data_IF_420053470943
#
_entry.id   IF_420053470943
#
_cell.length_a   1.000
_cell.length_b   1.000
_cell.length_c   1.000
_cell.angle_alpha   90.00
_cell.angle_beta   90.00
_cell.angle_gamma   90.00
#
_symmetry.space_group_name_H-M   'P 1'
#
loop_
_entity.id
_entity.type
_entity.pdbx_description
1 polymer ?
#
# COMPACT_ATOMS: atom_id res chain seq x y z
N UNK A 1 17.84 3.59 -17.74
CA UNK A 1 17.52 3.40 -16.20
C UNK A 1 16.33 4.14 -15.79
N UNK A 2 15.72 3.12 -14.80
CA UNK A 2 14.60 3.92 -14.49
C UNK A 2 14.89 3.70 -12.61
N UNK A 3 14.25 4.49 -11.94
CA UNK A 3 14.11 4.03 -10.29
C UNK A 3 12.21 3.81 -10.04
N UNK A 4 12.70 2.82 -9.37
CA UNK A 4 11.01 2.38 -8.80
C UNK A 4 11.13 2.17 -7.52
N UNK A 5 10.30 2.27 -6.67
CA UNK A 5 9.73 1.86 -5.07
C UNK A 5 9.46 0.39 -5.61
N UNK A 6 10.49 -0.37 -5.02
CA UNK A 6 10.66 -2.07 -5.51
C UNK A 6 9.47 -2.88 -5.03
N UNK A 7 8.64 -2.32 -4.24
CA UNK A 7 7.51 -2.67 -3.95
C UNK A 7 6.39 -3.07 -4.82
N UNK A 8 6.83 -1.92 -6.27
CA UNK A 8 5.82 -1.78 -7.44
C UNK A 8 6.13 -2.68 -8.83
N UNK A 9 7.63 -2.82 -8.34
CA UNK A 9 8.33 -3.69 -9.43
C UNK A 9 8.48 -5.33 -9.43
N UNK A 10 7.78 -6.12 -10.39
CA UNK A 10 7.20 -7.84 -10.52
C UNK A 10 8.53 -8.57 -9.81
N UNK A 11 8.22 -9.67 -9.65
CA UNK A 11 9.61 -10.50 -8.89
C UNK A 11 9.89 -10.93 -10.25
N UNK A 12 9.52 -11.22 -11.47
CA UNK A 12 10.63 -11.05 -12.78
C UNK A 12 9.89 -10.17 -13.50
N UNK A 13 10.89 -9.79 -13.88
CA UNK A 13 11.36 -8.39 -14.91
C UNK A 13 11.22 -8.96 -16.56
N UNK A 14 10.65 -8.42 -17.19
CA UNK A 14 10.83 -9.29 -18.78
C UNK A 14 11.94 -8.86 -19.38
N UNK A 15 11.98 -9.82 -20.29
CA UNK A 15 13.61 -10.20 -21.19
C UNK A 15 14.38 -8.56 -21.26
N UNK A 16 15.68 -8.71 -20.75
CA UNK A 16 16.62 -7.68 -21.37
C UNK A 16 16.79 -6.83 -19.91
N UNK A 17 15.62 -6.52 -19.28
CA UNK A 17 15.66 -6.01 -17.55
C UNK A 17 15.89 -6.55 -16.57
N UNK A 18 16.67 -5.90 -15.98
CA UNK A 18 17.54 -6.66 -14.33
C UNK A 18 17.47 -5.13 -13.74
N UNK A 19 17.34 -5.45 -12.19
CA UNK A 19 17.53 -4.69 -11.40
C UNK A 19 19.17 -4.77 -10.96
N UNK A 20 19.63 -3.27 -11.38
CA UNK A 20 20.85 -2.69 -11.78
C UNK A 20 21.15 -2.78 -9.92
N UNK A 21 20.41 -2.12 -8.91
CA UNK A 21 21.03 -1.70 -7.61
C UNK A 21 19.84 -2.17 -6.65
N UNK A 22 19.99 -1.82 -5.74
CA UNK A 22 18.62 -1.83 -4.64
C UNK A 22 19.14 -0.72 -3.43
N UNK A 23 19.01 0.32 -3.08
CA UNK A 23 19.43 1.07 -2.53
C UNK A 23 19.12 1.06 -0.99
N UNK A 24 19.28 1.74 -0.44
CA UNK A 24 19.53 1.65 1.55
C UNK A 24 17.54 1.96 1.44
N UNK A 25 17.63 1.00 2.45
CA UNK A 25 15.87 1.15 2.94
C UNK A 25 15.61 2.50 3.62
N UNK A 26 14.41 2.81 3.29
CA UNK A 26 13.67 3.83 4.38
C UNK A 26 12.93 2.82 5.47
N UNK A 27 12.43 3.48 6.16
CA UNK A 27 11.25 2.58 7.19
C UNK A 27 10.44 1.97 6.39
N UNK A 28 10.13 0.19 6.47
CA UNK A 28 9.56 -0.27 5.76
C UNK A 28 7.89 -0.20 6.01
N UNK A 29 7.40 -0.33 7.85
CA UNK A 29 6.01 -0.20 7.96
C UNK A 29 5.19 0.58 7.54
N UNK A 30 4.27 -0.08 7.68
CA UNK A 30 3.01 0.81 7.63
C UNK A 30 2.82 1.72 8.52
N UNK A 31 2.35 2.96 7.82
CA UNK A 31 1.06 3.98 9.38
C UNK A 31 0.27 4.45 9.39
N UNK A 32 -0.56 4.28 10.23
CA UNK A 32 -1.68 5.10 10.55
C UNK A 32 -1.49 6.90 9.96
N UNK A 33 -2.33 7.24 9.64
CA UNK A 33 -2.77 8.88 9.30
C UNK A 33 -4.09 8.87 9.99
N UNK A 34 -4.55 9.58 11.10
CA UNK A 34 -5.97 10.07 11.42
C UNK A 34 -6.38 11.14 10.95
N UNK A 35 -7.75 11.21 10.90
CA UNK A 35 -8.01 12.50 10.11
C UNK A 35 -7.87 13.79 10.90
N UNK A 36 -7.48 15.26 10.62
CA UNK A 36 -7.50 16.24 11.66
C UNK A 36 -8.91 16.34 12.04
N UNK A 37 -8.19 16.85 13.60
CA UNK A 37 -9.49 16.71 14.77
C UNK A 37 -9.88 15.89 15.32
N UNK A 38 -9.48 14.68 15.14
CA UNK A 38 -9.26 13.31 15.55
C UNK A 38 -8.57 13.15 17.28
N UNK A 39 -8.67 12.85 18.10
CA UNK A 39 -7.50 12.36 19.10
C UNK A 39 -6.95 11.53 19.33
N UNK A 40 -7.48 10.30 18.39
CA UNK A 40 -7.15 8.89 18.70
C UNK A 40 -5.52 8.76 17.96
N UNK A 41 -5.15 7.27 18.49
CA UNK A 41 -3.76 7.21 18.34
C UNK A 41 -3.36 6.10 17.72
N UNK A 42 -4.36 4.98 18.07
CA UNK A 42 -4.28 3.85 16.95
C UNK A 42 -5.41 2.96 16.59
N UNK A 43 -5.53 2.14 16.23
CA UNK A 43 -6.36 1.65 15.41
C UNK A 43 -7.41 0.94 16.56
N UNK A 44 -7.14 0.52 17.51
CA UNK A 44 -7.72 0.13 18.91
C UNK A 44 -8.64 0.94 19.59
N UNK A 45 -8.58 2.64 19.16
CA UNK A 45 -9.31 3.61 20.32
C UNK A 45 -10.11 4.25 18.99
N UNK A 46 -10.07 3.59 17.98
CA UNK A 46 -11.31 3.83 16.95
C UNK A 46 -12.97 3.71 17.46
N UNK A 47 -13.60 3.99 17.14
CA UNK A 47 -15.16 3.26 17.42
C UNK A 47 -15.47 1.93 16.17
N UNK A 48 -16.25 1.10 16.76
CA UNK A 48 -17.27 0.30 16.08
C UNK A 48 -17.64 0.78 14.67
N UNK A 49 -17.41 0.61 13.67
CA UNK A 49 -17.58 0.88 12.27
C UNK A 49 -16.81 1.99 11.90
N UNK A 50 -15.80 2.60 12.68
CA UNK A 50 -15.12 3.62 11.67
C UNK A 50 -14.36 3.17 10.53
N UNK A 51 -14.43 4.29 9.69
CA UNK A 51 -13.76 3.75 8.26
C UNK A 51 -12.62 3.73 7.93
N UNK A 52 -11.85 2.89 7.66
CA UNK A 52 -10.04 3.29 7.29
C UNK A 52 -9.96 2.80 5.67
N UNK A 53 -9.40 3.94 4.99
CA UNK A 53 -9.17 4.07 3.72
C UNK A 53 -7.61 3.21 3.66
N UNK A 54 -7.62 2.08 2.29
CA UNK A 54 -6.67 1.51 2.36
C UNK A 54 -7.13 1.00 0.81
N UNK A 55 -6.22 0.50 -0.47
CA UNK A 55 -6.74 -0.31 -1.67
C UNK A 55 -5.86 -0.88 -1.57
N UNK A 56 -4.77 -1.14 -0.68
CA UNK A 56 -4.15 -2.78 -0.48
C UNK A 56 -5.25 -3.77 0.39
N UNK A 57 -5.30 -5.01 -0.79
CA UNK A 57 -5.50 -6.20 -0.34
C UNK A 57 -5.27 -6.68 1.12
N UNK A 58 -3.37 -6.31 0.56
CA UNK A 58 -2.48 -6.79 1.47
C UNK A 58 -2.94 -6.36 3.36
N UNK A 59 -3.38 -5.17 3.16
CA UNK A 59 -3.53 -4.25 4.68
C UNK A 59 -5.09 -4.85 5.04
N UNK A 60 -5.88 -4.60 4.16
CA UNK A 60 -7.49 -4.86 4.24
C UNK A 60 -7.17 -6.05 4.89
N UNK A 61 -6.91 -7.27 4.25
CA UNK A 61 -6.75 -8.61 5.16
C UNK A 61 -5.83 -9.17 6.34
N UNK A 62 -4.92 -8.17 6.79
CA UNK A 62 -4.21 -8.25 8.34
C UNK A 62 -5.05 -7.36 8.60
N UNK A 63 -5.56 -5.95 8.36
CA UNK A 63 -6.05 -5.55 9.13
C UNK A 63 -7.56 -5.99 9.86
N UNK A 64 -8.48 -6.80 9.27
CA UNK A 64 -9.91 -7.21 9.48
C UNK A 64 -9.40 -8.11 10.13
N UNK A 65 -8.67 -9.43 10.08
CA UNK A 65 -8.29 -10.35 11.43
C UNK A 65 -8.16 -9.45 12.66
N UNK A 66 -7.51 -8.64 12.88
CA UNK A 66 -6.99 -7.54 14.73
C UNK A 66 -7.94 -6.76 14.60
N UNK A 67 -8.69 -6.43 13.34
CA UNK A 67 -10.08 -5.14 14.14
C UNK A 67 -11.28 -5.46 12.83
N UNK A 68 -11.88 -6.86 13.44
CA UNK A 68 -13.43 -7.19 12.64
C UNK A 68 -14.41 -6.10 12.85
N UNK A 69 -14.21 -5.12 13.67
CA UNK A 69 -15.41 -4.11 13.52
C UNK A 69 -15.06 -2.72 13.08
N UNK A 70 -14.06 -2.84 12.64
CA UNK A 70 -13.40 -1.36 11.51
C UNK A 70 -13.85 -1.44 10.23
N UNK A 71 -14.33 -0.41 8.85
CA UNK A 71 -14.90 -0.67 8.13
C UNK A 71 -13.71 -0.12 6.97
N UNK A 72 -13.18 -0.91 6.31
CA UNK A 72 -12.47 -1.10 5.03
C UNK A 72 -12.42 -0.65 4.11
N UNK A 73 -12.66 0.94 3.06
CA UNK A 73 -13.07 1.41 1.85
C UNK A 73 -12.12 2.06 1.29
N UNK A 74 -11.98 2.13 -0.35
CA UNK A 74 -10.85 2.03 -1.31
C UNK A 74 -10.31 3.87 -0.98
N UNK A 75 -9.37 3.99 -0.82
CA UNK A 75 -8.67 5.59 -1.27
C UNK A 75 -7.65 5.40 -2.35
N UNK A 76 -8.28 6.28 -3.63
CA UNK A 76 -7.58 6.00 -4.24
C UNK A 76 -7.03 7.49 -4.78
N UNK A 77 -6.20 7.52 -5.68
CA UNK A 77 -5.13 8.80 -5.98
C UNK A 77 -3.31 8.91 -5.15
N UNK A 78 -2.43 9.64 -5.56
CA UNK A 78 -1.43 9.40 -4.99
C UNK A 78 -1.53 10.51 -3.49
N UNK A 79 -0.78 9.97 -2.57
CA UNK A 79 -0.44 10.65 -1.32
C UNK A 79 -1.13 11.75 -0.99
N UNK A 80 -0.61 13.08 -1.59
CA UNK A 80 -1.52 14.17 -1.64
C UNK A 80 -3.29 14.48 -1.64
N UNK A 81 -3.78 13.62 -2.58
CA UNK A 81 -4.63 13.49 -3.19
C UNK A 81 -5.76 12.61 -1.86
N UNK A 82 -5.12 11.14 -0.90
CA UNK A 82 -5.41 10.27 -0.48
C UNK A 82 -5.73 11.42 1.21
N UNK A 83 -4.66 12.18 1.61
CA UNK A 83 -4.46 13.31 2.61
C UNK A 83 -5.47 14.38 2.43
N UNK A 84 -5.70 14.96 1.01
CA UNK A 84 -7.21 15.51 1.08
C UNK A 84 -8.25 14.87 1.33
N UNK A 85 -8.46 13.93 0.95
CA UNK A 85 -9.52 12.95 0.87
C UNK A 85 -10.27 12.50 2.49
N UNK A 86 -8.97 12.48 3.44
CA UNK A 86 -8.43 12.18 4.67
C UNK A 86 -9.32 13.18 5.40
N UNK A 87 -8.80 14.62 5.34
CA UNK A 87 -9.00 15.68 5.84
C UNK A 87 -10.46 16.25 5.14
N UNK A 88 -11.23 15.54 4.27
CA UNK A 88 -12.32 16.41 3.94
C UNK A 88 -13.32 16.19 5.12
N UNK A 89 -14.42 17.26 5.47
CA UNK A 89 -14.92 17.33 6.56
C UNK A 89 -15.86 15.89 6.34
N UNK A 90 -16.71 16.18 5.07
CA UNK A 90 -18.04 15.25 4.33
C UNK A 90 -17.02 14.02 3.86
N UNK A 91 -16.02 13.76 3.87
CA UNK A 91 -15.19 12.60 3.34
C UNK A 91 -15.41 11.05 4.79
N UNK A 92 -15.58 10.45 4.53
CA UNK A 92 -16.29 9.03 5.18
C UNK A 92 -14.86 8.66 6.21
N UNK A 93 -13.46 8.88 5.82
CA UNK A 93 -12.31 8.15 6.40
C UNK A 93 -12.40 9.30 7.91
N UNK A 94 -12.56 8.73 9.19
CA UNK A 94 -11.61 8.40 10.24
C UNK A 94 -9.80 8.39 10.20
N UNK A 95 -9.49 6.92 9.44
CA UNK A 95 -8.01 7.64 8.99
C UNK A 95 -7.70 6.76 7.74
N UNK A 96 -6.55 6.72 7.47
CA UNK A 96 -6.16 5.96 6.23
C UNK A 96 -4.71 5.38 6.79
N UNK A 97 -4.39 4.15 6.05
CA UNK A 97 -3.24 3.42 6.18
C UNK A 97 -2.39 3.21 4.75
N UNK A 98 -1.48 4.14 4.98
CA UNK A 98 0.08 4.65 3.83
C UNK A 98 1.46 3.84 4.66
N UNK A 99 2.14 3.73 3.51
CA UNK A 99 3.35 3.12 3.43
C UNK A 99 4.55 4.60 4.39
N UNK A 100 5.33 4.26 5.44
CA UNK A 100 5.82 5.24 6.54
C UNK A 100 6.82 6.17 5.36
N UNK A 101 7.58 5.14 4.46
CA UNK A 101 8.48 5.81 3.42
C UNK A 101 8.06 6.90 2.32
N UNK A 102 6.83 6.49 1.84
CA UNK A 102 6.46 7.54 1.08
C UNK A 102 6.24 8.98 1.87
N UNK A 103 5.78 9.02 3.41
CA UNK A 103 5.53 10.33 3.99
C UNK A 103 6.81 11.00 4.22
N UNK A 104 7.81 9.91 4.68
CA UNK A 104 8.64 10.39 5.14
C UNK A 104 10.04 11.20 3.66
N UNK A 105 9.58 10.20 2.39
CA UNK A 105 10.21 11.56 1.37
C UNK A 105 9.65 12.75 0.86
N UNK A 106 8.62 12.55 1.38
CA UNK A 106 7.93 14.27 1.14
C UNK A 106 7.77 14.92 2.53
N UNK A 107 8.73 14.85 3.28
CA UNK A 107 8.67 15.63 4.38
C UNK A 107 7.25 15.83 4.91
N UNK A 108 6.53 14.82 5.10
CA UNK A 108 5.08 14.76 5.45
C UNK A 108 4.82 13.78 6.82
N UNK A 109 6.47 13.40 7.56
CA UNK A 109 6.47 12.36 9.23
C UNK A 109 5.71 12.69 10.11
N UNK A 110 5.48 14.55 10.03
CA UNK A 110 4.45 15.03 11.29
C UNK A 110 2.91 14.76 10.99
N UNK A 111 2.78 14.28 9.67
CA UNK A 111 1.31 13.30 9.37
C UNK A 111 1.27 12.07 10.31
N UNK A 112 1.95 11.59 10.67
CA UNK A 112 2.28 9.74 11.03
C UNK A 112 1.71 9.96 12.45
N UNK A 113 0.39 9.23 12.45
CA UNK A 113 -0.06 8.94 14.26
C UNK A 113 0.37 8.10 14.81
N UNK A 114 0.91 7.06 14.33
CA UNK A 114 1.49 6.15 14.83
C UNK A 114 1.97 4.96 13.43
N UNK A 115 3.53 4.21 13.68
CA UNK A 115 3.36 3.11 12.74
C UNK A 115 2.53 1.45 13.47
N UNK A 116 2.56 0.79 12.10
CA UNK A 116 1.66 -0.56 12.83
C UNK A 116 2.52 -1.43 12.18
N UNK A 117 3.34 -1.96 13.63
CA UNK A 117 4.44 -2.95 13.42
C UNK A 117 3.84 -4.83 13.02
N UNK A 118 4.54 -5.71 13.18
CA UNK A 118 4.31 -6.72 12.95
C UNK A 118 4.16 -7.29 14.90
N UNK A 119 2.99 -7.71 15.40
CA UNK A 119 2.39 -9.01 14.25
C UNK A 119 1.14 -8.14 13.77
N UNK A 120 0.95 -7.36 13.85
CA UNK A 120 -0.56 -6.57 13.94
C UNK A 120 -0.75 -6.36 11.67
N UNK A 121 0.44 -6.16 11.19
CA UNK A 121 0.88 -5.20 10.15
C UNK A 121 2.27 -5.65 9.29
N UNK A 122 1.80 -6.98 8.61
CA UNK A 122 3.41 -7.38 7.66
C UNK A 122 3.83 -6.29 6.71
N UNK A 123 4.27 -6.00 6.08
CA UNK A 123 4.57 -5.01 4.98
C UNK A 123 4.47 -5.41 3.59
N UNK A 124 4.25 -4.85 2.99
CA UNK A 124 4.36 -5.14 1.50
C UNK A 124 6.09 -5.86 0.75
N UNK A 125 6.71 -6.91 0.64
CA UNK A 125 7.88 -7.31 0.22
C UNK A 125 8.00 -5.51 -0.96
N UNK A 126 10.03 -5.76 -0.42
CA UNK A 126 10.45 -5.06 -0.91
C UNK A 126 9.81 -3.25 -0.38
N UNK A 127 8.89 -3.16 0.27
CA UNK A 127 8.41 -2.27 0.70
C UNK A 127 9.51 -0.88 1.35
N UNK A 128 9.41 0.39 1.35
CA UNK A 128 10.58 1.60 1.94
C UNK A 128 11.81 1.06 0.71
N UNK A 129 12.27 0.41 -0.05
CA UNK A 129 12.97 -0.06 -0.86
C UNK A 129 13.17 0.72 -2.04
N UNK A 130 14.05 1.17 -2.67
CA UNK A 130 14.33 2.08 -3.84
C UNK A 130 15.18 1.31 -4.85
N UNK A 131 14.41 0.71 -5.95
CA UNK A 131 15.52 -0.17 -6.92
C UNK A 131 15.69 0.64 -8.19
N UNK A 132 17.21 0.37 -8.96
CA UNK A 132 17.12 1.05 -10.06
C UNK A 132 17.07 -0.38 -11.47
N UNK A 133 16.34 -0.26 -12.12
CA UNK A 133 16.28 -0.63 -13.60
C UNK A 133 16.88 -0.59 -14.31
N UNK A 134 17.95 -1.47 -15.11
CA UNK A 134 18.51 -1.54 -16.50
C UNK A 134 18.80 -2.28 -17.42
N UNK A 135 18.93 -2.23 -18.68
CA UNK A 135 19.13 -3.02 -19.15
C UNK A 135 20.19 -4.32 -18.64
N UNK A 136 20.34 -5.44 -18.83
CA UNK A 136 21.28 -6.52 -18.67
C UNK A 136 22.25 -6.84 -19.61
N UNK A 137 22.32 -5.74 -20.45
CA UNK A 137 23.42 -5.79 -21.97
C UNK A 137 23.76 -4.87 -21.25
N UNK A 138 24.21 -4.16 -20.54
CA UNK A 138 24.79 -2.86 -20.44
C UNK A 138 25.50 -2.42 -19.17
N UNK A 139 26.59 -3.05 -19.50
CA UNK A 139 28.10 -3.43 -17.97
C UNK A 139 28.43 -2.35 -17.54
N UNK A 140 28.44 -1.01 -18.21
CA UNK A 140 28.99 0.57 -17.82
C UNK A 140 27.84 1.08 -16.86
N UNK A 141 26.47 0.87 -17.71
CA UNK A 141 25.56 1.27 -16.10
C UNK A 141 25.23 0.35 -14.80
N UNK A 142 25.86 -1.07 -14.93
CA UNK A 142 25.93 -1.60 -13.62
C UNK A 142 27.40 -1.41 -13.06
N UNK A 143 27.98 -1.03 -13.34
CA UNK A 143 29.43 -0.77 -12.49
C UNK A 143 29.19 0.21 -12.12
N UNK A 144 28.37 1.20 -12.13
CA UNK A 144 28.04 2.68 -12.25
C UNK A 144 27.51 2.14 -10.60
N UNK A 145 26.37 1.56 -10.94
CA UNK A 145 25.43 1.18 -9.46
C UNK A 145 26.21 0.16 -8.37
N UNK A 146 26.96 -0.04 -8.63
CA UNK A 146 27.36 -1.53 -7.83
C UNK A 146 27.75 -0.70 -6.31
N UNK A 147 28.13 1.31 -6.35
CA UNK A 147 28.14 2.20 -5.34
C UNK A 147 27.00 2.86 -4.74
N UNK A 148 25.69 2.40 -5.50
CA UNK A 148 24.70 2.75 -4.93
C UNK A 148 23.67 1.27 -3.92
N UNK A 149 24.52 0.52 -4.34
CA UNK A 149 23.81 -0.70 -3.42
C UNK A 149 23.67 -0.87 -2.65
N UNK A 150 23.13 -1.05 -1.85
CA UNK A 150 22.93 -1.01 0.14
C UNK A 150 22.80 -2.89 -0.09
N UNK A 151 23.78 -3.15 0.31
CA UNK A 151 23.68 -5.06 0.29
C UNK A 151 22.96 -5.65 1.32
N UNK A 152 22.77 -5.11 2.43
CA UNK A 152 22.15 -4.94 3.60
C UNK A 152 20.29 -5.36 3.09
N UNK A 153 19.89 -4.10 2.74
CA UNK A 153 18.71 -3.89 2.00
C UNK A 153 18.85 -4.85 0.58
N UNK A 154 19.22 -5.04 -0.28
CA UNK A 154 20.08 -6.22 -1.32
C UNK A 154 19.24 -7.21 -1.08
N UNK A 155 20.01 -7.86 0.41
CA UNK A 155 19.67 -9.49 0.69
C UNK A 155 18.47 -9.63 1.44
N UNK A 156 17.76 -8.61 2.11
CA UNK A 156 16.77 -8.77 2.84
C UNK A 156 15.63 -8.36 1.57
N UNK A 157 15.55 -7.87 0.58
CA UNK A 157 14.46 -7.63 -0.62
C UNK A 157 14.68 -8.90 -1.19
N UNK A 158 15.53 -9.14 -1.92
CA UNK A 158 15.94 -10.27 -2.50
C UNK A 158 15.72 -11.69 -1.78
N UNK A 159 15.32 -12.29 -0.16
CA UNK A 159 14.93 -12.92 0.57
C UNK A 159 13.31 -12.98 0.00
N UNK A 160 12.61 -11.38 0.37
CA UNK A 160 11.55 -10.96 0.69
C UNK A 160 10.80 -10.97 -0.85
N UNK A 161 11.72 -11.05 -2.22
CA UNK A 161 11.09 -11.37 -3.27
C UNK A 161 11.09 -13.05 -3.76
N UNK A 162 11.96 -13.42 -3.67
CA UNK A 162 12.00 -15.06 -3.52
C UNK A 162 10.64 -15.67 -2.91
N UNK A 163 10.20 -15.29 -1.49
CA UNK A 163 9.44 -15.56 -0.97
C UNK A 163 8.52 -15.54 -1.59
N UNK A 164 7.84 -13.98 -2.01
CA UNK A 164 6.76 -13.72 -2.81
C UNK A 164 6.54 -14.44 -4.28
N UNK A 165 7.63 -14.58 -4.92
CA UNK A 165 8.03 -15.15 -6.62
C UNK A 165 7.53 -16.92 -6.32
N UNK A 166 7.74 -17.82 -5.12
CA UNK A 166 7.43 -18.97 -5.06
C UNK A 166 5.80 -18.99 -4.46
N UNK A 167 5.02 -17.98 -3.68
CA UNK A 167 4.04 -17.84 -3.18
C UNK A 167 3.01 -16.69 -4.93
N UNK A 168 3.76 -16.67 -5.59
CA UNK A 168 3.05 -15.83 -6.80
C UNK A 168 2.28 -17.15 -7.52
N UNK A 169 1.67 -17.41 -7.76
CA UNK A 169 0.60 -17.92 -9.05
C UNK A 169 -0.03 -16.58 -9.89
N UNK A 170 0.36 -15.33 -9.44
CA UNK A 170 -1.05 -14.19 -10.31
C UNK A 170 -0.82 -13.06 -9.26
N UNK A 171 -0.88 -11.71 -10.02
CA UNK A 171 -0.26 -10.50 -9.44
C UNK A 171 -1.30 -10.47 -8.40
N UNK A 172 -1.00 -9.74 -7.28
CA UNK A 172 -1.86 -9.20 -6.16
C UNK A 172 -2.29 -9.99 -5.19
N UNK A 173 -1.77 -11.34 -4.01
CA UNK A 173 -2.30 -12.08 -3.39
C UNK A 173 -2.04 -10.62 -2.21
N UNK A 174 -2.64 -11.13 -1.15
CA UNK A 174 -1.96 -10.74 0.26
C UNK A 174 -1.07 -11.01 1.33
N UNK A 175 -0.18 -11.30 0.06
CA UNK A 175 1.39 -11.36 1.04
C UNK A 175 1.69 -10.66 1.69
N UNK A 176 1.88 -10.76 3.19
CA UNK A 176 2.82 -9.43 3.89
C UNK A 176 4.36 -10.58 4.32
N UNK A 177 5.18 -9.65 4.54
CA UNK A 177 6.72 -10.43 4.96
C UNK A 177 7.32 -8.99 6.00
N UNK A 178 8.10 -9.40 6.85
CA UNK A 178 8.69 -9.05 7.86
C UNK A 178 10.12 -8.84 7.84
N UNK A 179 10.96 -8.67 7.49
CA UNK A 179 12.42 -8.80 7.13
C UNK A 179 13.88 -8.27 8.44
N UNK A 180 14.37 -8.57 9.19
CA UNK A 180 16.00 -8.15 9.99
C UNK A 180 16.59 -8.80 9.56
N UNK A 181 17.66 -8.11 9.21
CA UNK A 181 19.44 -8.41 9.48
C UNK A 181 20.17 -8.23 9.91
N UNK A 182 20.48 -8.76 10.53
CA UNK A 182 21.58 -8.45 11.86
C UNK A 182 22.83 -9.20 10.91
N UNK A 183 23.73 -7.99 11.27
CA UNK A 183 25.28 -8.70 10.97
C UNK A 183 25.99 -9.47 11.99
N UNK A 184 26.51 -10.47 12.02
CA UNK A 184 27.00 -11.21 12.37
C UNK A 184 28.34 -10.93 12.90
N UNK A 185 28.79 -10.57 14.18
CA UNK A 185 29.69 -10.25 15.01
C UNK A 185 31.06 -11.67 14.58
N UNK A 186 32.07 -11.57 13.92
CA UNK A 186 32.72 -12.58 13.99
C UNK A 186 33.20 -12.48 15.50
N UNK A 187 32.42 -14.04 16.34
CA UNK A 187 33.36 -13.84 17.69
C UNK A 187 35.20 -13.73 17.49
N UNK A 188 35.54 -13.75 16.50
CA UNK A 188 37.22 -13.50 16.12
C UNK A 188 37.78 -12.10 16.47
N UNK A 189 36.47 -11.48 16.95
CA UNK A 189 36.95 -10.19 17.51
C UNK A 189 37.44 -9.90 19.04
N UNK A 190 37.18 -10.88 19.57
CA UNK A 190 37.40 -10.76 21.61
C UNK A 190 39.00 -11.32 21.59
N UNK A 191 39.77 -11.35 20.36
CA UNK A 191 41.51 -11.37 20.73
C UNK A 191 41.61 -10.56 20.48
N UNK A 192 41.76 -9.52 20.62
CA UNK A 192 42.10 -7.72 20.17
C UNK A 192 42.35 -6.46 21.28
N UNK A 193 40.96 -6.48 21.83
CA UNK A 193 40.59 -5.41 22.80
C UNK A 193 40.29 -5.69 24.23
N UNK A 194 41.76 -6.32 24.38
CA UNK A 194 42.06 -5.68 25.85
C UNK A 194 42.87 -4.95 26.34
N UNK A 195 42.44 -3.35 25.54
CA UNK A 195 42.86 -2.17 25.93
C UNK A 195 41.91 -0.83 25.02
N UNK A 196 41.09 -0.40 25.40
CA UNK A 196 40.55 1.33 25.91
C UNK A 196 38.97 1.09 26.27
N UNK A 197 39.07 1.22 27.80
CA UNK A 197 37.98 1.85 27.98
C UNK A 197 37.67 3.39 27.64
N UNK A 198 36.48 3.05 27.47
CA UNK A 198 36.11 4.39 27.13
C UNK A 198 35.01 5.27 26.17
N UNK A 199 33.95 4.90 25.95
CA UNK A 199 33.14 6.13 25.43
C UNK A 199 31.86 5.43 24.98
N UNK A 200 30.59 6.07 25.11
CA UNK A 200 29.10 5.75 24.43
C UNK A 200 29.26 5.94 23.16
N UNK A 201 28.80 4.56 22.71
CA UNK A 201 28.48 4.49 20.98
C UNK A 201 27.40 5.33 20.63
N UNK A 202 27.57 6.33 20.24
CA UNK A 202 26.30 6.85 19.05
C UNK A 202 26.44 6.02 17.94
N UNK A 203 25.22 5.62 17.36
CA UNK A 203 25.09 4.88 16.21
C UNK A 203 25.47 5.53 15.21
N UNK A 204 26.58 5.28 14.49
CA UNK A 204 27.33 6.16 13.62
C UNK A 204 26.33 5.58 11.98
N UNK A 205 26.54 6.23 11.34
CA UNK A 205 25.86 6.21 9.93
C UNK A 205 26.34 5.58 8.85
N UNK A 206 25.35 4.68 8.38
CA UNK A 206 25.75 3.77 6.46
C UNK A 206 27.53 3.74 6.19
N UNK A 207 27.82 2.76 6.88
CA UNK A 207 29.16 2.09 6.36
C UNK A 207 28.53 1.17 5.30
N UNK A 208 29.30 1.51 3.74
CA UNK A 208 29.34 0.99 3.01
C UNK A 208 30.82 -0.48 2.91
N UNK A 209 30.42 -1.06 4.18
CA UNK A 209 30.87 -2.21 3.96
C UNK A 209 31.14 -3.17 3.27
N UNK A 210 31.90 -3.96 2.99
CA UNK A 210 31.71 -6.07 2.06
C UNK A 210 30.52 -5.88 2.75
N UNK A 211 29.84 -7.28 1.72
CA UNK A 211 28.75 -8.03 2.40
C UNK A 211 29.92 -9.03 3.58
N UNK A 212 28.96 -9.31 4.55
CA UNK A 212 29.75 -10.37 5.44
C UNK A 212 28.62 -11.03 5.96
N UNK A 213 28.66 -12.21 7.00
CA UNK A 213 28.04 -13.64 7.74
C UNK A 213 27.08 -12.51 8.50
N UNK A 214 25.36 -12.90 7.93
CA UNK A 214 24.53 -12.02 8.88
C UNK A 214 23.20 -12.71 8.31
N UNK A 215 22.87 -12.79 10.33
CA UNK A 215 21.81 -13.37 10.72
C UNK A 215 20.61 -12.53 9.93
N UNK A 216 19.82 -13.51 9.08
CA UNK A 216 18.66 -13.07 8.54
C UNK A 216 17.59 -13.66 8.99
N UNK A 217 16.86 -12.71 9.66
CA UNK A 217 14.92 -13.29 10.06
C UNK A 217 14.02 -12.74 9.25
N UNK A 218 13.22 -13.62 7.95
CA UNK A 218 12.31 -13.37 7.49
C UNK A 218 11.14 -14.20 8.12
N UNK A 219 10.36 -13.17 8.46
CA UNK A 219 8.71 -13.71 8.35
C UNK A 219 7.76 -13.58 7.23
N UNK A 220 7.09 -14.54 6.71
CA UNK A 220 6.18 -13.99 5.60
C UNK A 220 5.10 -14.43 6.44
N UNK A 221 3.54 -14.06 5.46
CA UNK A 221 2.38 -14.20 5.85
C UNK A 221 1.65 -14.00 4.73
N UNK A 222 0.46 -15.03 4.63
CA UNK A 222 -0.67 -15.03 3.68
C UNK A 222 -1.77 -14.99 4.50
N UNK A 223 -3.02 -14.05 3.96
CA UNK A 223 -4.25 -14.04 4.65
C UNK A 223 -5.50 -14.00 4.07
N UNK A 224 -6.77 -15.08 3.81
CA UNK A 224 -7.70 -14.51 3.17
C UNK A 224 -8.58 -13.26 3.24
N UNK A 225 -9.38 -12.60 2.12
CA UNK A 225 -9.63 -11.26 2.19
C UNK A 225 -10.66 -10.96 3.38
N UNK A 226 -10.82 -12.01 3.80
CA UNK A 226 -11.69 -11.44 5.12
C UNK A 226 -11.32 -11.58 6.28
N UNK A 227 -9.68 -12.04 6.21
CA UNK A 227 -9.35 -12.07 7.56
C UNK A 227 -9.41 -12.92 7.93
N UNK A 228 -10.33 -14.26 8.03
CA UNK A 228 -10.47 -15.33 8.29
C UNK A 228 -9.46 -16.48 9.00
N UNK A 229 -8.90 -16.77 7.44
CA UNK A 229 -7.68 -17.26 7.59
C UNK A 229 -6.43 -16.73 7.15
N UNK A 230 -5.62 -17.45 7.99
CA UNK A 230 -4.33 -16.40 8.13
C UNK A 230 -3.19 -17.77 8.65
N UNK A 231 -2.20 -17.98 7.50
CA UNK A 231 -0.75 -18.76 7.49
C UNK A 231 0.45 -17.61 7.72
N UNK A 232 1.26 -17.77 8.80
CA UNK A 232 2.81 -17.00 8.91
C UNK A 232 3.86 -18.30 9.38
N UNK A 233 4.96 -18.08 8.84
CA UNK A 233 6.31 -18.91 8.87
C UNK A 233 7.32 -18.14 9.37
N UNK A 234 8.17 -18.18 9.51
CA UNK A 234 9.11 -16.98 9.92
C UNK A 234 10.51 -18.52 10.25
N UNK A 235 11.85 -17.40 9.58
CA UNK A 235 13.01 -18.72 9.25
C UNK A 235 14.12 -17.37 9.77
N UNK A 236 14.81 -18.12 10.78
CA UNK A 236 16.21 -17.10 10.94
C UNK A 236 16.90 -18.08 10.76
N UNK A 237 18.65 -17.76 9.87
CA UNK A 237 19.20 -18.47 9.72
C UNK A 237 20.50 -17.52 9.51
N UNK A 238 21.57 -17.74 9.88
CA UNK A 238 23.04 -17.12 9.51
C UNK A 238 23.12 -17.22 7.38
N UNK A 239 23.08 -15.68 6.61
CA UNK A 239 23.30 -16.15 5.64
C UNK A 239 24.35 -15.41 5.25
N UNK A 240 25.29 -16.11 4.34
CA UNK A 240 26.65 -15.12 3.75
C UNK A 240 26.78 -14.57 2.27
N UNK A 241 25.69 -14.81 1.58
CA UNK A 241 25.44 -13.94 -0.04
C UNK A 241 24.36 -14.07 0.11
N UNK A 242 23.81 -13.43 -1.21
CA UNK A 242 22.73 -13.11 -2.12
C UNK A 242 21.99 -14.25 -2.37
N UNK A 243 22.55 -15.15 -3.14
CA UNK A 243 21.97 -16.30 -2.99
C UNK A 243 21.35 -17.28 -2.11
N UNK A 244 22.31 -17.22 -0.71
CA UNK A 244 21.53 -17.49 0.78
C UNK A 244 20.39 -16.81 1.03
N UNK A 245 20.49 -15.76 0.73
CA UNK A 245 19.18 -14.88 1.43
C UNK A 245 17.91 -15.48 0.45
N UNK A 246 18.23 -15.03 -0.99
CA UNK A 246 16.59 -15.56 -1.98
C UNK A 246 16.98 -16.97 -1.19
N UNK A 247 17.28 -18.02 -0.92
CA UNK A 247 16.94 -19.54 -0.84
C UNK A 247 16.40 -19.37 0.77
N UNK A 248 16.49 -18.75 1.76
CA UNK A 248 15.31 -18.36 2.80
C UNK A 248 14.27 -17.91 2.50
N UNK A 249 14.15 -17.08 1.71
CA UNK A 249 12.91 -16.74 0.86
C UNK A 249 11.83 -17.79 0.34
N UNK A 250 12.88 -18.39 -0.71
CA UNK A 250 11.90 -19.60 -1.29
C UNK A 250 11.69 -20.68 0.20
N UNK A 251 12.33 -20.88 1.01
CA UNK A 251 12.29 -21.61 2.20
C UNK A 251 11.10 -21.13 3.38
N UNK A 252 10.88 -19.67 3.39
CA UNK A 252 9.67 -19.42 3.97
C UNK A 252 8.18 -19.84 3.12
N UNK A 253 8.37 -19.51 1.81
CA UNK A 253 7.24 -19.68 0.99
C UNK A 253 6.58 -21.43 1.30
N UNK A 254 7.76 -22.06 0.69
CA UNK A 254 7.50 -23.56 0.52
C UNK A 254 6.73 -24.03 2.44
N UNK A 255 7.18 -23.44 3.52
CA UNK A 255 6.39 -23.69 4.59
C UNK A 255 5.12 -23.31 4.97
N UNK A 256 4.96 -22.04 4.45
CA UNK A 256 3.62 -21.53 4.21
C UNK A 256 3.11 -21.98 3.44
N UNK A 257 3.19 -22.52 1.97
CA UNK A 257 2.72 -23.29 1.59
C UNK A 257 1.84 -25.14 1.95
N UNK A 258 2.64 -25.51 2.73
CA UNK A 258 2.71 -26.81 3.57
C UNK A 258 1.71 -26.16 4.51
N UNK A 259 1.40 -25.08 5.34
CA UNK A 259 0.74 -24.54 6.50
C UNK A 259 -0.59 -24.43 5.56
N UNK A 260 -0.86 -24.43 4.42
CA UNK A 260 -2.26 -24.34 3.91
C UNK A 260 -2.21 -22.89 3.64
N UNK A 261 -1.28 -22.05 2.94
CA UNK A 261 -0.96 -20.95 2.32
C UNK A 261 -1.80 -21.22 0.84
N UNK A 262 -1.57 -22.23 0.09
CA UNK A 262 -1.99 -22.28 -1.00
C UNK A 262 -3.28 -22.32 -1.10
N UNK A 263 -4.27 -22.93 -0.39
CA UNK A 263 -5.99 -23.43 0.08
C UNK A 263 -6.31 -21.83 -0.18
N UNK A 264 -5.48 -20.76 0.35
CA UNK A 264 -6.37 -19.26 0.83
C UNK A 264 -5.70 -19.13 -0.89
N UNK A 265 -4.32 -18.82 -1.32
CA UNK A 265 -4.21 -18.13 -2.71
C UNK A 265 -5.19 -18.42 -3.50
N UNK A 266 -5.25 -19.77 -3.63
CA UNK A 266 -5.95 -20.76 -4.81
C UNK A 266 -8.03 -19.83 -4.88
N UNK A 267 -7.97 -19.82 -3.54
CA UNK A 267 -9.85 -19.03 -3.15
C UNK A 267 -9.59 -17.76 -3.62
N UNK A 268 -8.63 -17.00 -3.60
CA UNK A 268 -8.12 -16.12 -4.11
C UNK A 268 -8.52 -15.60 -5.36
N UNK A 269 -7.43 -16.79 -5.95
CA UNK A 269 -7.70 -16.64 -7.59
C UNK A 269 -8.84 -16.99 -8.26
N UNK A 270 -9.71 -17.77 -7.73
CA UNK A 270 -10.99 -18.25 -8.35
C UNK A 270 -11.99 -17.00 -8.34
N UNK A 271 -12.26 -16.61 -6.84
CA UNK A 271 -12.60 -15.22 -6.70
C UNK A 271 -12.54 -13.99 -7.85
N UNK A 272 -11.01 -14.07 -8.22
CA UNK A 272 -11.12 -13.01 -8.70
C UNK A 272 -11.31 -13.29 -10.48
N UNK A 273 -11.40 -14.23 -10.86
CA UNK A 273 -11.52 -14.52 -11.72
C UNK A 273 -12.97 -14.46 -12.26
N UNK A 274 -13.86 -15.30 -11.08
CA UNK A 274 -15.35 -14.73 -11.30
C UNK A 274 -16.07 -13.40 -10.89
N UNK A 275 -15.06 -12.54 -10.69
CA UNK A 275 -15.08 -10.99 -10.62
C UNK A 275 -15.26 -10.12 -12.15
N UNK A 276 -13.91 -10.77 -12.44
CA UNK A 276 -13.18 -9.99 -13.86
C UNK A 276 -14.35 -11.06 -14.81
N UNK A 277 -15.14 -11.92 -15.23
CA UNK A 277 -16.08 -12.68 -15.91
C UNK A 277 -17.29 -11.83 -15.66
N UNK A 278 -17.59 -11.46 -14.48
CA UNK A 278 -19.03 -10.50 -14.40
C UNK A 278 -18.98 -9.06 -14.64
N UNK A 279 -18.02 -8.66 -14.58
CA UNK A 279 -17.70 -7.27 -14.97
C UNK A 279 -17.22 -6.87 -16.19
N UNK A 280 -16.88 -8.28 -17.33
CA UNK A 280 -16.86 -8.13 -18.71
C UNK A 280 -18.62 -8.74 -18.97
N UNK A 281 -19.41 -9.26 -18.37
CA UNK A 281 -20.48 -9.69 -19.00
C UNK A 281 -21.61 -8.43 -18.37
N UNK A 282 -21.29 -7.79 -17.65
CA UNK A 282 -21.92 -6.28 -17.17
C UNK A 282 -21.60 -5.42 -18.46
N UNK A 283 -20.36 -5.54 -19.05
CA UNK A 283 -20.21 -3.98 -19.87
C UNK A 283 -20.57 -5.01 -21.22
N UNK A 284 -20.40 -6.22 -21.58
CA UNK A 284 -21.36 -6.89 -22.68
C UNK A 284 -22.73 -6.37 -22.72
N UNK A 285 -23.33 -6.53 -21.88
CA UNK A 285 -24.55 -5.95 -21.42
C UNK A 285 -25.34 -4.57 -21.35
N UNK A 286 -24.11 -3.98 -21.26
CA UNK A 286 -24.06 -2.32 -21.17
C UNK A 286 -24.13 -1.97 -22.78
N UNK A 287 -22.71 -2.48 -23.25
CA UNK A 287 -22.96 -2.20 -24.96
C UNK A 287 -24.10 -2.23 -25.53
N UNK A 288 -24.73 -3.76 -25.31
CA UNK A 288 -26.24 -3.96 -26.12
C UNK A 288 -27.18 -3.40 -25.90
N UNK A 289 -27.18 -2.36 -24.93
CA UNK A 289 -28.40 -1.43 -24.59
C UNK A 289 -28.66 -0.10 -25.56
N UNK A 290 -29.79 -0.19 -26.16
CA UNK A 290 -30.08 0.91 -27.39
C UNK A 290 -29.94 2.12 -26.52
N UNK A 291 -28.99 3.18 -27.24
CA UNK A 291 -29.45 4.41 -26.83
C UNK A 291 -30.79 4.89 -26.70
N UNK A 292 -31.33 5.11 -25.65
CA UNK A 292 -33.07 5.92 -25.63
C UNK A 292 -32.43 7.01 -25.44
N UNK A 293 -32.68 7.67 -26.24
CA UNK A 293 -32.87 9.20 -26.88
C UNK A 293 -33.54 10.00 -25.80
N UNK A 294 -33.15 10.26 -24.69
CA UNK A 294 -33.54 11.17 -23.35
C UNK A 294 -34.53 12.54 -24.11
N UNK A 295 -36.19 12.02 -24.69
CA UNK A 295 -36.99 12.70 -24.69
C UNK A 295 -37.60 13.50 -23.63
N UNK A 296 -36.77 13.32 -22.63
CA UNK A 296 -37.56 13.99 -21.19
C UNK A 296 -37.25 15.71 -20.93
N UNK A 297 -36.96 16.24 -21.65
CA UNK A 297 -36.87 17.60 -21.56
C UNK A 297 -37.23 18.96 -22.22
N UNK A 298 -38.32 18.44 -22.93
CA UNK A 298 -39.10 19.15 -24.17
C UNK A 298 -40.37 19.74 -23.80
N UNK A 299 -40.78 19.05 -22.74
CA UNK A 299 -42.44 19.31 -21.50
C UNK A 299 -42.32 20.24 -20.43
N UNK A 300 -41.18 20.64 -20.13
CA UNK A 300 -40.90 22.02 -18.91
C UNK A 300 -40.70 23.23 -19.40
N UNK A 301 -41.31 23.77 -20.74
CA UNK A 301 -41.12 24.92 -20.51
C UNK A 301 -41.94 25.86 -21.28
N UNK A 302 -43.37 25.70 -20.71
CA UNK A 302 -43.78 26.87 -21.10
C UNK A 302 -44.61 27.86 -19.87
N UNK A 303 -44.23 28.67 -20.20
CA UNK A 303 -44.81 29.52 -18.92
C UNK A 303 -45.85 30.04 -19.06
N UNK A 304 -46.80 29.73 -17.88
CA UNK A 304 -48.26 30.80 -17.85
C UNK A 304 -48.57 31.89 -17.94
N UNK A 305 -48.87 32.39 -19.11
CA UNK A 305 -49.02 34.24 -18.98
C UNK A 305 -50.05 33.95 -18.92
N UNK A 306 -50.41 34.81 -17.32
CA UNK A 306 -51.56 35.26 -16.64
C UNK A 306 -51.98 36.29 -17.83
N UNK A 307 -53.63 36.62 -17.99
CA UNK A 307 -54.20 37.34 -18.30
C UNK A 307 -54.86 38.17 -16.96
N UNK A 308 -54.84 38.86 -16.52
CA UNK A 308 -55.12 39.81 -15.91
C UNK A 308 -55.11 41.51 -16.09
N UNK A 309 -56.10 42.08 -16.68
CA UNK A 309 -56.33 43.36 -16.69
C UNK A 309 -58.24 43.72 -16.77
N UNK A 310 -58.26 44.72 -15.24
CA UNK A 310 -59.77 44.77 -15.16
C UNK A 310 -60.42 45.83 -15.62
N UNK A 311 -61.42 45.89 -15.46
CA UNK A 311 -62.51 47.15 -15.75
C UNK A 311 -62.31 48.14 -16.54
N UNK A 312 -63.32 48.07 -17.78
CA UNK A 312 -63.88 49.54 -17.01
C UNK A 312 -65.42 49.65 -17.62
N UNK A 313 -66.17 49.75 -16.48
CA UNK A 313 -67.65 50.07 -15.92
C UNK A 313 -67.74 51.73 -16.34
N UNK A 314 -68.86 51.79 -17.48
CA UNK A 314 -69.42 53.19 -17.41
C UNK A 314 -70.23 53.50 -16.04
N UNK A 315 -70.11 54.46 -15.68
CA UNK A 315 -70.96 55.30 -15.04
C UNK A 315 -70.62 57.39 -15.29
N UNK A 316 -71.69 57.85 -16.40
CA UNK A 316 -71.54 59.17 -15.95
C UNK A 316 -72.05 59.35 -14.71
N UNK A 317 -71.96 60.32 -14.13
CA UNK A 317 -72.16 61.47 -12.98
C UNK A 317 -72.27 62.79 -13.29
N UNK A 318 -72.86 62.84 -13.27
CA UNK A 318 -74.27 64.75 -13.88
C UNK A 318 -73.83 65.14 -12.35
N UNK A 319 -73.61 67.09 -12.56
CA UNK A 319 -74.09 68.04 -11.61
C UNK A 319 -73.66 68.63 -10.31
N UNK A 320 -72.55 69.67 -10.44
CA UNK A 320 -72.77 70.84 -9.50
C UNK A 320 -72.17 71.18 -8.10
N UNK A 321 -71.22 71.85 -7.99
CA UNK A 321 -71.04 73.04 -7.56
C UNK A 321 -70.83 72.38 -6.09
N UNK A 322 -69.51 72.94 -5.04
CA UNK A 322 -69.18 74.80 -5.05
C UNK A 322 -69.13 74.89 -3.54
N UNK A 323 -67.83 75.43 -2.60
CA UNK A 323 -67.92 75.40 -1.57
C UNK A 323 -67.81 74.11 -0.69
#
# INVERSE_FOLDING_TARGET
>A
MIVHSLKDVPTLLPEGGEIGAILKREDPRDCLVMKKGLSYKSLDELPDGSVIGTSSVRRVAQLKKSFPKLVFNDVRGNLNTRLTKLDDPEGPFAAIVLARAGLERLGLESRITCNIEAPTLLYAVGQGALAVEIRSDDPETRELLVQLEDWRTAWSCRAERACLRVLEGGCSVPVGVNSLLEEHEDDATEKSEAKAEGSQSAQAEGSKSAPRASKLTLTGTVTSLDGLKHVHHTITTVVSSAQEAEDVGKDVAKALIVNGAKDILDEINRERESRVQRERQQDAERALRPEELETDDLKRKIPAAQSSTDATEDKETELIRGE
#
